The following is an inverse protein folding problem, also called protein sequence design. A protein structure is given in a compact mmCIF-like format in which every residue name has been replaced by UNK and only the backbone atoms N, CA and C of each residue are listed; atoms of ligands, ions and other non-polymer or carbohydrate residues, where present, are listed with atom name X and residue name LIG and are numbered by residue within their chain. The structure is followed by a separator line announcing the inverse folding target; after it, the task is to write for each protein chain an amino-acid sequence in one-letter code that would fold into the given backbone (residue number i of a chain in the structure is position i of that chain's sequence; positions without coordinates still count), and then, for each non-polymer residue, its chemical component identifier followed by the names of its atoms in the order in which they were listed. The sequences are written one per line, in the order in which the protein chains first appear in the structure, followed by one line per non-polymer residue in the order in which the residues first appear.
data_IF_133718454292
#
_entry.id   IF_133718454292
#
_cell.length_a   1.000
_cell.length_b   1.000
_cell.length_c   1.000
_cell.angle_alpha   90.00
_cell.angle_beta   90.00
_cell.angle_gamma   90.00
#
_symmetry.space_group_name_H-M   'P 1'
#
loop_
_entity.id
_entity.type
_entity.pdbx_description
1 polymer ?
#
# COMPACT_ATOMS: atom_id res chain seq x y z
N UNK A 1 7.21 12.23 -5.92
CA UNK A 1 7.63 10.74 -6.45
C UNK A 1 8.62 10.12 -6.16
N UNK A 2 9.79 11.04 -6.11
CA UNK A 2 11.21 10.38 -5.93
C UNK A 2 11.27 9.45 -4.58
N UNK A 3 10.82 10.15 -3.68
CA UNK A 3 10.93 9.75 -2.12
C UNK A 3 10.39 8.77 -1.90
N UNK A 4 8.92 8.03 -2.35
CA UNK A 4 8.15 6.67 -2.52
C UNK A 4 9.23 5.13 -2.72
N UNK A 5 9.88 5.38 -3.97
CA UNK A 5 10.72 4.90 -4.56
C UNK A 5 11.73 4.54 -3.96
N UNK A 6 12.00 5.05 -2.61
CA UNK A 6 13.56 4.75 -2.06
C UNK A 6 12.84 3.33 -1.28
N UNK A 7 11.87 2.91 -1.42
CA UNK A 7 10.98 1.47 -1.05
C UNK A 7 11.10 0.30 -1.89
N UNK A 8 11.26 1.02 -3.37
CA UNK A 8 11.23 0.04 -4.34
C UNK A 8 11.75 -0.74 -4.37
N UNK A 9 13.08 -0.83 -4.13
CA UNK A 9 13.89 -2.08 -4.01
C UNK A 9 13.42 -2.83 -3.30
N UNK A 10 13.03 -3.22 -1.79
CA UNK A 10 12.46 -4.29 -0.68
C UNK A 10 11.00 -4.64 -2.17
N UNK A 11 10.33 -3.66 -2.07
CA UNK A 11 9.27 -4.01 -3.40
C UNK A 11 9.16 -5.14 -4.55
N UNK A 12 10.01 -4.92 -4.99
CA UNK A 12 10.67 -5.60 -5.70
C UNK A 12 10.99 -7.38 -5.47
N UNK A 13 12.44 -7.02 -4.48
CA UNK A 13 13.02 -8.36 -4.08
C UNK A 13 12.32 -9.08 -3.59
N UNK A 14 10.95 -9.01 -2.70
CA UNK A 14 9.70 -9.34 -1.98
C UNK A 14 8.83 -9.77 -2.73
N UNK A 15 9.04 -9.77 -4.03
CA UNK A 15 7.36 -9.47 -4.69
C UNK A 15 5.95 -8.91 -4.64
N UNK A 16 6.61 -7.56 -3.83
CA UNK A 16 5.23 -7.50 -3.18
C UNK A 16 4.12 -6.60 -4.20
N UNK A 17 4.95 -5.61 -5.25
CA UNK A 17 4.13 -5.28 -6.36
C UNK A 17 3.36 -6.58 -7.06
N UNK A 18 4.09 -7.34 -7.49
CA UNK A 18 2.94 -8.19 -8.56
C UNK A 18 1.96 -9.23 -7.31
N UNK A 19 2.59 -9.51 -6.11
CA UNK A 19 1.51 -10.20 -5.36
C UNK A 19 0.25 -9.47 -5.55
N UNK A 20 0.32 -8.21 -4.65
CA UNK A 20 -0.67 -6.91 -4.57
C UNK A 20 -1.26 -7.08 -5.75
N UNK A 21 -0.61 -6.80 -7.05
CA UNK A 21 -1.39 -6.65 -8.26
C UNK A 21 -2.13 -7.52 -8.25
N UNK A 22 -1.37 -9.02 -8.62
CA UNK A 22 -2.05 -10.55 -9.10
C UNK A 22 -3.43 -10.61 -7.48
N UNK A 23 -3.30 -10.52 -6.49
CA UNK A 23 -4.52 -10.71 -5.63
C UNK A 23 -5.55 -9.48 -5.88
N UNK A 24 -5.25 -7.95 -6.12
CA UNK A 24 -6.74 -7.33 -6.41
C UNK A 24 -7.00 -7.37 -8.01
N UNK A 25 -6.25 -8.29 -8.99
CA UNK A 25 -6.74 -7.94 -10.20
C UNK A 25 -7.94 -9.55 -9.97
N UNK A 26 -7.44 -10.67 -9.56
CA UNK A 26 -8.13 -11.82 -9.16
C UNK A 26 -9.52 -11.39 -8.36
N UNK A 27 -9.65 -10.31 -7.17
CA UNK A 27 -10.42 -10.04 -6.63
C UNK A 27 -11.46 -8.94 -7.85
N UNK A 28 -10.93 -8.40 -8.11
CA UNK A 28 -11.97 -7.47 -9.03
C UNK A 28 -12.05 -7.86 -10.61
N UNK A 29 -11.50 -9.03 -10.70
CA UNK A 29 -12.26 -9.40 -11.73
C UNK A 29 -12.75 -10.76 -11.48
N UNK A 30 -13.18 -11.39 -10.17
CA UNK A 30 -13.79 -12.33 -10.08
C UNK A 30 -13.41 -13.47 -10.56
N UNK A 31 -11.73 -13.41 -10.17
CA UNK A 31 -11.29 -15.05 -11.34
C UNK A 31 -11.11 -16.15 -10.50
N UNK A 32 -11.60 -17.20 -10.36
CA UNK A 32 -11.30 -18.39 -9.95
C UNK A 32 -9.59 -19.13 -9.98
N UNK A 33 -9.16 -19.52 -8.81
CA UNK A 33 -8.09 -20.46 -8.29
C UNK A 33 -7.36 -20.49 -9.46
N UNK A 34 -7.97 -21.07 -10.28
CA UNK A 34 -7.40 -21.68 -12.19
C UNK A 34 -7.17 -20.82 -12.77
N UNK A 35 -7.16 -19.75 -12.68
CA UNK A 35 -7.17 -19.15 -13.86
C UNK A 35 -6.57 -17.64 -13.08
N UNK A 36 -5.08 -17.56 -12.96
CA UNK A 36 -4.49 -16.59 -11.97
C UNK A 36 -4.40 -15.07 -13.24
N UNK A 37 -4.29 -14.27 -13.30
CA UNK A 37 -4.13 -13.30 -14.16
C UNK A 37 -2.88 -13.09 -14.04
N UNK A 38 -2.61 -12.47 -15.73
CA UNK A 38 -1.16 -12.60 -15.88
C UNK A 38 0.20 -13.65 -15.79
N UNK A 39 -0.87 -14.20 -15.36
CA UNK A 39 0.42 -15.73 -15.51
C UNK A 39 1.06 -15.59 -13.88
N UNK A 40 0.57 -15.23 -12.62
CA UNK A 40 0.88 -15.00 -11.67
C UNK A 40 0.11 -15.71 -10.38
N UNK A 41 0.12 -17.02 -10.31
CA UNK A 41 -0.51 -17.97 -9.06
C UNK A 41 0.81 -17.83 -7.75
N UNK A 42 -0.61 -18.90 -7.07
CA UNK A 42 0.45 -19.24 -5.71
C UNK A 42 0.18 -20.24 -5.10
N UNK A 43 1.53 -21.17 -4.49
CA UNK A 43 1.73 -22.21 -4.51
C UNK A 43 2.91 -22.32 -2.86
N UNK A 44 2.69 -23.27 -2.63
CA UNK A 44 3.75 -23.56 -1.72
C UNK A 44 4.70 -24.17 -2.22
N UNK A 45 5.90 -23.98 -1.95
CA UNK A 45 7.47 -24.05 -2.48
C UNK A 45 8.73 -24.92 -1.87
N UNK A 46 9.17 -25.93 -2.00
CA UNK A 46 10.44 -26.46 -1.78
C UNK A 46 11.62 -25.76 -1.85
N UNK A 47 12.95 -26.03 -1.35
CA UNK A 47 13.70 -24.96 -1.17
C UNK A 47 14.46 -24.25 -2.58
N UNK A 48 14.15 -25.66 -3.69
CA UNK A 48 14.30 -25.50 -4.84
C UNK A 48 13.21 -24.14 -5.46
N UNK A 49 12.36 -23.76 -4.94
CA UNK A 49 11.56 -22.81 -5.23
C UNK A 49 10.16 -23.39 -6.30
N UNK A 50 10.34 -24.70 -5.95
CA UNK A 50 9.16 -25.47 -6.93
C UNK A 50 7.84 -25.77 -6.53
N UNK A 51 6.96 -25.58 -7.01
CA UNK A 51 5.43 -25.65 -6.80
C UNK A 51 5.05 -27.23 -5.94
N UNK A 52 5.15 -27.40 -4.24
CA UNK A 52 4.57 -28.59 -4.04
C UNK A 52 3.47 -28.42 -3.48
N UNK A 53 2.91 -29.35 -2.39
CA UNK A 53 1.71 -29.52 -1.27
C UNK A 53 2.07 -28.97 -0.45
N UNK A 54 1.16 -27.98 -0.04
CA UNK A 54 0.94 -27.56 1.49
C UNK A 54 0.66 -28.25 2.57
N UNK A 55 1.84 -28.69 3.56
CA UNK A 55 1.56 -29.77 4.66
C UNK A 55 0.77 -29.20 5.41
N UNK A 56 0.13 -30.65 6.40
CA UNK A 56 -0.87 -30.37 7.10
C UNK A 56 -0.77 -29.21 8.28
N UNK A 57 0.39 -28.79 8.32
CA UNK A 57 1.25 -27.84 9.84
C UNK A 57 1.42 -26.54 9.33
N UNK A 58 1.48 -26.26 7.96
CA UNK A 58 1.93 -24.97 7.34
C UNK A 58 0.20 -24.48 6.43
N UNK A 59 -0.50 -25.48 6.54
CA UNK A 59 -2.24 -25.08 6.78
C UNK A 59 -2.61 -24.43 7.87
N UNK A 60 -1.98 -25.24 8.39
CA UNK A 60 -2.63 -24.67 10.00
C UNK A 60 -2.04 -23.60 10.57
N UNK A 61 -1.04 -23.18 10.51
CA UNK A 61 -0.51 -21.78 10.81
C UNK A 61 -0.89 -20.70 9.81
N UNK A 62 -1.66 -20.85 8.46
CA UNK A 62 -1.56 -19.75 7.41
C UNK A 62 -3.21 -18.82 8.33
N UNK A 63 -4.12 -19.41 8.93
CA UNK A 63 -4.59 -18.22 9.56
C UNK A 63 -4.05 -17.15 10.50
N UNK A 64 -3.20 -17.68 11.40
CA UNK A 64 -2.31 -16.91 12.56
C UNK A 64 -1.23 -16.36 11.93
N UNK A 65 -0.48 -16.79 11.00
CA UNK A 65 0.98 -16.20 10.67
C UNK A 65 0.58 -15.31 9.31
N UNK A 66 -0.56 -15.58 8.20
CA UNK A 66 -0.65 -15.47 6.99
C UNK A 66 -0.91 -13.76 7.06
N UNK A 67 -0.23 -12.80 6.27
CA UNK A 67 -0.42 -11.50 6.08
C UNK A 67 -1.84 -11.28 5.23
N UNK A 68 -2.06 -12.48 4.56
CA UNK A 68 -3.36 -12.76 3.27
C UNK A 68 -2.44 -12.13 1.97
N UNK A 69 -1.30 -11.85 1.99
CA UNK A 69 -0.89 -11.32 0.62
C UNK A 69 0.54 -12.41 0.47
N UNK A 70 0.58 -13.09 -0.46
CA UNK A 70 2.16 -13.83 -0.92
C UNK A 70 3.13 -13.09 -0.80
N UNK A 71 4.73 -13.48 0.11
CA UNK A 71 4.65 -14.52 0.27
C UNK A 71 4.65 -14.70 1.51
N UNK A 72 3.79 -16.15 2.19
CA UNK A 72 3.19 -15.75 3.31
C UNK A 72 3.08 -18.07 3.94
N UNK A 73 3.41 -17.90 5.10
CA UNK A 73 3.55 -19.05 5.45
C UNK A 73 3.90 -20.85 4.84
N UNK A 74 4.58 -20.41 3.91
CA UNK A 74 5.13 -21.76 3.14
C UNK A 74 4.66 -21.32 1.46
N UNK A 75 3.89 -19.91 1.77
CA UNK A 75 3.16 -19.92 0.14
C UNK A 75 4.24 -18.34 -0.41
N UNK A 76 4.51 -18.72 -2.05
CA UNK A 76 5.40 -18.06 -2.85
C UNK A 76 3.80 -17.82 -4.19
N UNK A 77 4.66 -16.85 -4.49
CA UNK A 77 4.19 -16.20 -5.92
C UNK A 77 5.13 -17.31 -6.82
N UNK A 78 4.42 -17.65 -7.83
CA UNK A 78 4.80 -19.01 -8.88
C UNK A 78 4.42 -18.10 -10.25
N UNK A 79 5.18 -18.23 -11.17
CA UNK A 79 4.90 -17.90 -12.42
C UNK A 79 4.68 -18.96 -13.62
N UNK A 80 2.90 -19.35 -14.02
CA UNK A 80 2.66 -20.18 -14.68
C UNK A 80 2.61 -19.87 -15.86
N UNK A 81 3.56 -19.63 -16.69
CA UNK A 81 3.60 -19.59 -18.14
C UNK A 81 4.12 -20.23 -18.64
N UNK A 82 4.31 -20.83 -19.78
CA UNK A 82 5.06 -21.76 -20.71
C UNK A 82 6.58 -21.06 -21.00
N UNK A 83 7.33 -22.45 -20.46
CA UNK A 83 8.82 -22.40 -20.29
C UNK A 83 9.22 -21.76 -19.32
N UNK A 84 8.52 -21.44 -18.03
CA UNK A 84 8.96 -20.89 -16.50
C UNK A 84 9.29 -21.78 -16.06
N UNK A 85 8.25 -22.83 -15.86
CA UNK A 85 9.14 -24.19 -14.91
C UNK A 85 8.76 -23.72 -13.37
N UNK A 86 7.60 -22.66 -13.32
CA UNK A 86 7.34 -22.13 -11.96
C UNK A 86 8.62 -21.37 -11.48
N UNK A 87 9.24 -20.76 -12.22
CA UNK A 87 10.69 -19.67 -11.85
C UNK A 87 9.82 -18.62 -10.62
N UNK A 88 10.56 -18.07 -9.61
CA UNK A 88 10.39 -17.46 -8.67
C UNK A 88 10.76 -16.09 -8.83
N UNK A 89 12.20 -15.85 -9.96
CA UNK A 89 12.91 -14.94 -10.14
C UNK A 89 12.09 -14.12 -11.42
N UNK A 90 11.59 -14.07 -12.09
CA UNK A 90 10.85 -13.92 -13.02
C UNK A 90 9.29 -12.61 -12.46
N UNK A 91 9.11 -12.20 -11.23
CA UNK A 91 7.59 -12.25 -11.02
C UNK A 91 7.61 -10.58 -10.88
N UNK A 92 8.76 -9.83 -11.22
CA UNK A 92 8.77 -8.40 -11.21
C UNK A 92 9.33 -8.16 -13.23
N UNK A 93 9.24 -9.62 -13.39
CA UNK A 93 8.99 -9.26 -15.19
C UNK A 93 7.99 -7.99 -15.59
N UNK A 94 9.35 -7.17 -16.44
CA UNK A 94 8.41 -5.79 -17.38
C UNK A 94 6.83 -6.41 -17.96
N UNK A 95 7.03 -8.00 -18.79
CA UNK A 95 5.61 -8.38 -19.17
C UNK A 95 4.84 -8.83 -17.87
N UNK A 96 5.14 -8.88 -16.94
CA UNK A 96 3.72 -9.40 -16.04
C UNK A 96 3.31 -7.57 -15.69
N UNK A 97 4.51 -6.92 -15.55
CA UNK A 97 3.76 -5.28 -14.97
C UNK A 97 3.41 -4.42 -16.56
N UNK A 98 3.60 -5.13 -17.41
CA UNK A 98 2.74 -4.32 -18.67
C UNK A 98 1.37 -5.05 -18.49
N UNK A 99 1.05 -6.46 -18.15
CA UNK A 99 -0.28 -6.98 -18.52
C UNK A 99 -0.83 -6.51 -17.30
N UNK A 100 -0.69 -6.11 -16.19
CA UNK A 100 -1.50 -5.53 -15.17
C UNK A 100 -1.76 -4.15 -15.21
N UNK A 101 -0.93 -3.32 -15.88
CA UNK A 101 -1.14 -2.22 -16.73
C UNK A 101 -2.24 -1.90 -17.40
N UNK A 102 -1.93 -3.12 -18.50
CA UNK A 102 -3.20 -3.29 -19.39
C UNK A 102 -3.95 -4.10 -19.10
N UNK A 103 -4.59 -4.74 -17.70
CA UNK A 103 -5.62 -4.72 -17.09
C UNK A 103 -6.27 -3.47 -16.71
N UNK A 104 -5.57 -2.30 -16.04
CA UNK A 104 -6.42 -1.32 -15.08
C UNK A 104 -6.10 -0.50 -15.81
N UNK A 105 -6.14 -0.53 -17.57
CA UNK A 105 -6.42 0.45 -18.18
C UNK A 105 -6.97 0.64 -19.78
N UNK A 106 -6.83 -0.75 -20.10
CA UNK A 106 -8.02 -1.05 -20.98
C UNK A 106 -6.65 -1.28 -22.68
N UNK A 107 -5.30 -1.32 -21.87
CA UNK A 107 -4.76 -0.90 -23.58
C UNK A 107 -2.97 -0.92 -23.27
N UNK A 108 -2.38 -1.42 -23.92
CA UNK A 108 -1.10 -1.65 -24.02
C UNK A 108 -0.24 -0.49 -23.30
N UNK A 109 0.97 -0.59 -22.66
CA UNK A 109 1.30 0.84 -22.25
C UNK A 109 1.55 1.66 -23.94
N UNK A 110 2.52 0.61 -24.99
CA UNK A 110 3.03 0.83 -25.76
C UNK A 110 1.61 1.70 -26.80
N UNK A 111 0.83 1.20 -26.45
CA UNK A 111 -0.53 1.49 -27.39
C UNK A 111 -1.07 0.05 -28.05
N UNK A 112 -1.86 0.06 -28.82
CA UNK A 112 -2.76 -1.13 -29.35
C UNK A 112 -4.04 -1.79 -29.05
N UNK A 113 -4.64 -2.51 -29.55
CA UNK A 113 -5.82 -3.28 -29.00
C UNK A 113 -5.49 -4.44 -28.01
N UNK A 114 -5.78 -4.52 -27.01
CA UNK A 114 -5.74 -5.88 -26.44
C UNK A 114 -6.24 -7.33 -27.35
N UNK A 115 -5.83 -8.64 -26.83
CA UNK A 115 -6.58 -9.78 -27.09
C UNK A 115 -7.87 -10.00 -26.93
N UNK A 116 -8.56 -10.25 -27.48
CA UNK A 116 -10.12 -10.47 -26.90
C UNK A 116 -10.35 -11.24 -25.37
N UNK A 117 -9.50 -11.93 -25.08
CA UNK A 117 -9.62 -12.79 -24.01
C UNK A 117 -9.09 -12.01 -23.18
N UNK A 118 -7.84 -11.10 -23.13
CA UNK A 118 -7.30 -10.20 -22.70
C UNK A 118 -8.20 -8.61 -22.41
N UNK A 119 -9.24 -8.46 -23.41
CA UNK A 119 -9.75 -7.28 -23.06
C UNK A 119 -11.18 -7.30 -22.65
N UNK A 120 -11.61 -8.83 -22.48
CA UNK A 120 -12.86 -9.04 -21.14
C UNK A 120 -12.45 -9.14 -19.68
N UNK A 121 -11.71 -9.78 -19.83
CA UNK A 121 -10.56 -9.99 -18.53
C UNK A 121 -10.50 -8.67 -17.84
N UNK A 122 -10.13 -7.56 -18.62
CA UNK A 122 -9.74 -5.84 -18.47
C UNK A 122 -10.86 -5.32 -18.22
N UNK A 123 -11.48 -5.68 -18.75
CA UNK A 123 -13.13 -4.72 -18.58
C UNK A 123 -13.75 -5.48 -17.73
N UNK A 124 -13.34 -6.76 -16.76
CA UNK A 124 -13.57 -7.23 -15.48
C UNK A 124 -13.47 -6.87 -14.33
N UNK A 125 -11.51 -6.11 -14.11
CA UNK A 125 -10.63 -5.98 -13.71
C UNK A 125 -11.44 -4.46 -13.48
N UNK A 126 -11.22 -3.75 -14.23
CA UNK A 126 -12.13 -2.12 -14.29
C UNK A 126 -13.42 -2.51 -13.96
N UNK A 127 -14.13 -3.04 -14.17
CA UNK A 127 -15.88 -2.87 -13.57
C UNK A 127 -15.38 -2.89 -11.96
N UNK A 128 -15.11 -4.42 -11.36
CA UNK A 128 -14.68 -4.64 -9.68
C UNK A 128 -13.89 -3.44 -9.28
N UNK A 129 -12.75 -2.92 -9.80
CA UNK A 129 -11.77 -0.99 -9.56
C UNK A 129 -13.08 -0.37 -9.57
N UNK A 130 -13.99 -0.18 -10.11
CA UNK A 130 -14.94 0.83 -10.01
C UNK A 130 -15.90 0.67 -9.39
N UNK A 131 -16.83 -0.28 -8.80
CA UNK A 131 -17.26 -1.15 -8.08
C UNK A 131 -16.74 -0.71 -6.49
N UNK A 132 -15.44 -1.04 -6.32
CA UNK A 132 -14.68 -0.46 -5.27
C UNK A 132 -14.22 0.65 -4.92
N UNK A 133 -14.39 1.27 -5.74
CA UNK A 133 -14.11 2.91 -5.73
C UNK A 133 -14.85 3.52 -4.34
N UNK A 134 -13.98 4.06 -3.67
CA UNK A 134 -14.40 4.75 -2.31
C UNK A 134 -15.16 6.20 -2.65
N UNK A 135 -16.10 6.55 -2.51
CA UNK A 135 -17.09 7.54 -3.39
C UNK A 135 -16.54 8.90 -3.10
N UNK A 136 -15.70 8.78 -1.77
CA UNK A 136 -15.89 9.97 -0.31
C UNK A 136 -17.06 10.85 0.05
N UNK A 137 -18.19 10.23 -0.28
CA UNK A 137 -19.69 10.95 0.47
C UNK A 137 -19.49 10.25 1.50
N UNK A 138 -18.80 10.94 2.39
CA UNK A 138 -19.36 10.02 3.67
C UNK A 138 -20.77 9.85 4.82
N UNK A 139 -21.44 11.41 4.39
CA UNK A 139 -22.65 11.51 5.13
C UNK A 139 -22.09 12.20 6.41
N UNK A 140 -21.23 13.00 6.81
CA UNK A 140 -20.57 13.48 7.89
C UNK A 140 -19.74 12.51 9.01
N UNK A 141 -19.45 10.96 8.73
CA UNK A 141 -19.39 10.03 8.89
C UNK A 141 -17.64 10.79 9.49
N UNK A 142 -16.70 10.84 10.54
CA UNK A 142 -15.54 11.33 11.16
C UNK A 142 -14.74 10.20 10.47
N UNK A 143 -13.63 11.00 9.40
CA UNK A 143 -13.20 9.60 9.38
C UNK A 143 -11.38 10.23 9.83
N UNK A 144 -10.73 9.52 10.22
CA UNK A 144 -9.23 10.06 9.91
C UNK A 144 -8.42 8.87 9.12
N UNK A 145 -7.54 9.56 8.22
CA UNK A 145 -6.66 8.95 7.24
C UNK A 145 -4.98 9.38 7.92
N UNK A 146 -4.02 8.18 8.14
CA UNK A 146 -2.82 8.20 8.31
C UNK A 146 -2.02 7.83 7.23
N UNK A 147 -1.48 8.50 6.85
CA UNK A 147 -0.43 7.53 5.98
C UNK A 147 0.85 7.99 5.55
N UNK A 148 1.95 6.85 5.39
CA UNK A 148 3.48 7.80 4.83
C UNK A 148 3.75 8.34 3.56
N UNK A 149 4.25 9.74 3.77
CA UNK A 149 4.26 9.91 2.42
C UNK A 149 5.60 9.11 1.70
N UNK A 150 5.95 8.53 2.29
CA UNK A 150 7.30 7.79 1.72
C UNK A 150 6.79 6.72 1.34
N UNK A 151 5.61 5.66 1.44
CA UNK A 151 4.60 4.63 1.10
C UNK A 151 5.21 4.23 -0.57
N UNK A 152 6.08 4.01 -0.47
CA UNK A 152 6.31 3.09 -1.77
C UNK A 152 5.19 1.98 -2.49
N UNK A 153 4.25 1.14 -1.52
CA UNK A 153 3.69 0.23 -2.04
C UNK A 153 2.22 0.60 -2.14
N UNK A 154 1.48 2.06 -1.59
CA UNK A 154 0.31 2.63 -2.01
C UNK A 154 0.63 3.94 -1.84
N UNK A 155 1.10 4.64 -2.98
CA UNK A 155 1.58 5.95 -3.14
C UNK A 155 0.25 6.65 -2.53
N UNK A 156 0.69 7.82 -2.23
CA UNK A 156 -0.29 8.63 -1.32
C UNK A 156 -0.97 9.41 -2.61
N UNK A 157 -0.76 10.21 -3.70
CA UNK A 157 -0.91 10.57 -4.69
C UNK A 157 -1.94 10.05 -5.59
N UNK A 158 -2.00 8.77 -5.25
CA UNK A 158 -2.73 8.04 -6.22
C UNK A 158 -3.84 7.16 -4.68
N UNK A 159 -4.00 7.77 -3.57
CA UNK A 159 -4.54 6.91 -2.60
C UNK A 159 -5.18 7.83 -1.57
N UNK A 160 -4.95 8.39 -0.56
CA UNK A 160 -5.25 9.27 0.20
C UNK A 160 -4.86 10.70 -0.18
N UNK A 161 -4.48 11.26 -0.88
CA UNK A 161 -4.28 12.78 -1.13
C UNK A 161 -5.65 12.60 -2.18
N UNK A 162 -6.04 11.88 -3.18
CA UNK A 162 -6.47 11.57 -3.83
C UNK A 162 -7.93 11.22 -3.27
N UNK A 163 -8.05 10.73 -2.58
CA UNK A 163 -9.41 10.16 -1.52
C UNK A 163 -9.86 11.85 -0.52
N UNK A 164 -8.96 12.35 0.18
CA UNK A 164 -9.31 13.40 0.79
C UNK A 164 -9.55 14.72 -0.20
N UNK A 165 -8.87 14.77 -1.29
CA UNK A 165 -9.08 16.14 -1.98
C UNK A 165 -10.44 16.25 -2.97
N UNK A 166 -10.96 14.88 -3.22
CA UNK A 166 -12.39 14.07 -3.50
C UNK A 166 -13.27 14.74 -2.58
N UNK A 167 -12.89 14.37 -0.99
CA UNK A 167 -13.73 14.97 -0.16
C UNK A 167 -14.20 16.54 0.15
N UNK A 168 -12.87 16.83 -0.19
CA UNK A 168 -12.73 18.55 0.33
C UNK A 168 -13.65 18.95 -0.91
N UNK A 169 -13.47 18.97 -2.30
CA UNK A 169 -13.93 19.37 -2.76
C UNK A 169 -15.28 19.12 -3.65
N UNK A 170 -16.05 17.94 -2.41
CA UNK A 170 -17.57 17.66 -2.75
C UNK A 170 -17.98 18.62 -1.29
N UNK A 171 -16.85 19.84 -0.90
CA UNK A 171 -17.49 20.35 0.31
C UNK A 171 -17.76 19.52 1.97
N UNK A 172 -16.94 18.21 1.95
CA UNK A 172 -17.17 17.53 3.13
C UNK A 172 -15.68 18.31 3.91
N UNK A 173 -16.10 17.73 5.40
CA UNK A 173 -15.25 18.23 6.18
C UNK A 173 -15.08 17.25 6.97
N UNK A 174 -15.53 15.78 6.95
CA UNK A 174 -15.10 15.11 8.28
C UNK A 174 -13.92 13.98 7.89
N UNK A 175 -13.59 14.59 6.86
CA UNK A 175 -11.98 13.42 6.75
C UNK A 175 -10.98 14.62 7.30
N UNK A 176 -9.77 14.46 8.36
CA UNK A 176 -8.91 14.26 8.91
C UNK A 176 -7.98 13.61 8.12
N UNK A 177 -6.68 14.16 7.23
CA UNK A 177 -5.91 13.59 6.61
C UNK A 177 -4.52 13.99 7.48
N UNK A 178 -3.67 13.15 8.14
CA UNK A 178 -2.38 13.21 8.40
C UNK A 178 -1.36 12.27 7.31
N UNK A 179 -0.33 13.34 7.19
CA UNK A 179 0.27 12.51 6.36
C UNK A 179 1.89 12.47 6.83
N UNK A 180 2.08 11.35 7.41
CA UNK A 180 3.49 11.57 8.07
C UNK A 180 5.22 11.18 7.12
N UNK A 181 5.66 12.36 7.56
CA UNK A 181 7.13 12.78 6.62
C UNK A 181 7.64 11.84 5.81
N UNK A 182 8.28 11.21 6.65
CA UNK A 182 9.31 9.97 6.81
C UNK A 182 8.36 8.87 7.38
N UNK A 183 7.18 8.85 7.18
CA UNK A 183 6.18 7.07 7.44
C UNK A 183 6.43 6.32 5.83
N UNK A 184 6.55 4.72 6.12
CA UNK A 184 6.46 4.32 4.96
C UNK A 184 5.69 2.68 5.08
N UNK A 185 4.99 1.83 4.48
CA UNK A 185 3.87 1.02 4.37
C UNK A 185 4.19 0.00 5.84
N UNK A 186 5.27 -1.09 5.55
CA UNK A 186 5.72 -1.66 6.69
C UNK A 186 6.88 -1.75 8.05
N UNK A 187 6.18 -1.16 8.97
CA UNK A 187 6.61 -0.88 10.10
C UNK A 187 7.64 -2.31 10.81
N UNK A 188 7.44 -3.31 9.70
CA UNK A 188 8.03 -4.54 10.47
C UNK A 188 9.44 -4.33 9.74
N UNK A 189 9.36 -3.90 8.32
CA UNK A 189 11.22 -3.77 7.76
C UNK A 189 11.56 -2.82 8.36
N UNK A 190 11.39 -1.36 9.40
CA UNK A 190 12.27 -0.93 9.75
C UNK A 190 13.32 -1.10 10.34
N UNK A 191 13.13 -2.33 11.44
CA UNK A 191 14.36 -2.86 12.33
C UNK A 191 15.23 -4.01 11.37
N UNK A 192 15.04 -4.59 10.23
CA UNK A 192 15.45 -5.49 9.66
C UNK A 192 16.14 -5.18 8.24
N UNK A 193 15.86 -4.13 7.62
CA UNK A 193 16.00 -3.76 6.15
C UNK A 193 17.53 -2.62 6.90
N UNK A 194 18.90 -2.67 6.11
CA UNK A 194 19.83 -1.81 6.26
C UNK A 194 19.26 -0.06 5.74
N UNK A 195 19.88 0.60 6.58
CA UNK A 195 19.43 1.99 6.40
C UNK A 195 18.13 2.61 6.63
N UNK A 196 17.09 1.44 6.92
CA UNK A 196 15.10 1.95 7.01
C UNK A 196 15.36 2.59 8.30
N UNK A 197 15.93 1.92 9.39
CA UNK A 197 16.07 2.57 10.81
C UNK A 197 16.48 4.05 10.51
N UNK A 198 17.10 4.74 9.29
CA UNK A 198 17.55 5.89 9.96
C UNK A 198 16.86 6.89 8.49
N UNK A 199 16.11 5.63 7.73
CA UNK A 199 15.39 6.46 6.29
C UNK A 199 14.15 7.09 6.95
N UNK A 200 13.28 6.13 7.89
CA UNK A 200 11.73 5.78 8.06
C UNK A 200 11.38 6.09 9.71
N UNK A 201 10.52 6.28 9.97
CA UNK A 201 9.68 6.10 11.05
C UNK A 201 8.51 5.06 11.10
N UNK A 202 8.30 4.30 12.50
CA UNK A 202 7.38 3.71 12.44
C UNK A 202 5.81 4.48 12.50
N UNK A 203 4.78 4.00 12.03
CA UNK A 203 3.89 4.65 12.01
C UNK A 203 2.20 3.84 13.17
N UNK A 204 3.15 2.62 13.81
CA UNK A 204 2.00 2.06 14.66
C UNK A 204 1.98 2.88 15.97
N UNK A 205 2.92 3.80 16.34
CA UNK A 205 2.43 4.77 17.05
C UNK A 205 1.45 5.81 17.14
N UNK A 206 1.69 6.13 15.81
CA UNK A 206 0.75 7.15 15.59
C UNK A 206 -0.95 6.72 14.80
N UNK A 207 -0.91 5.42 14.67
CA UNK A 207 -1.51 4.42 14.58
C UNK A 207 -2.79 4.64 15.92
N UNK A 208 -1.76 4.05 16.66
CA UNK A 208 -2.35 4.33 18.59
C UNK A 208 -3.28 5.84 18.54
N UNK A 209 -2.33 6.89 18.50
CA UNK A 209 -2.78 7.90 18.92
C UNK A 209 -3.93 8.46 18.12
N UNK A 210 -4.05 7.86 17.05
CA UNK A 210 -5.50 8.43 15.98
C UNK A 210 -6.17 7.83 16.58
N UNK A 211 -6.17 6.48 16.46
CA UNK A 211 -7.29 5.97 17.45
C UNK A 211 -7.74 6.47 18.35
N UNK A 212 -6.83 7.04 19.94
CA UNK A 212 -7.57 7.51 20.64
C UNK A 212 -8.38 9.10 20.89
N UNK A 213 -7.47 9.54 19.57
CA UNK A 213 -8.23 10.73 19.10
C UNK A 213 -9.52 10.47 18.61
N UNK A 214 -9.89 9.79 17.75
CA UNK A 214 -11.03 9.44 17.13
C UNK A 214 -11.79 8.64 18.51
N UNK A 215 -11.84 8.00 19.02
CA UNK A 215 -12.31 7.99 20.51
C UNK A 215 -12.92 8.77 21.30
N UNK A 216 -11.58 9.92 21.78
CA UNK A 216 -12.20 10.49 22.48
C UNK A 216 -13.01 11.66 21.65
N UNK A 217 -13.06 11.91 20.31
CA UNK A 217 -13.72 12.83 19.55
C UNK A 217 -15.33 11.69 19.27
N UNK A 218 -15.58 10.49 19.58
CA UNK A 218 -16.87 10.04 19.60
C UNK A 218 -17.45 9.91 20.67
N UNK A 219 -16.62 10.13 21.76
CA UNK A 219 -17.51 9.51 23.37
C UNK A 219 -17.09 11.06 24.13
N UNK A 220 -16.64 11.25 23.43
CA UNK A 220 -16.19 13.50 24.51
C UNK A 220 -16.53 14.87 23.86
N UNK A 221 -16.52 14.53 22.48
CA UNK A 221 -16.84 15.40 20.96
C UNK A 221 -15.70 16.11 21.58
N UNK A 222 -14.73 15.91 21.47
CA UNK A 222 -13.08 16.50 21.26
C UNK A 222 -12.66 16.82 19.72
N UNK A 223 -12.59 17.84 19.61
CA UNK A 223 -12.54 18.39 18.10
C UNK A 223 -11.32 17.56 17.50
N UNK A 224 -11.07 17.05 16.11
CA UNK A 224 -10.28 16.56 15.84
C UNK A 224 -8.77 17.69 14.98
N UNK A 225 -7.63 17.55 14.89
CA UNK A 225 -6.75 18.32 14.40
C UNK A 225 -7.11 18.77 12.90
N UNK A 226 -7.00 19.71 12.97
CA UNK A 226 -6.71 20.02 10.61
C UNK A 226 -6.09 19.36 10.16
N UNK A 227 -6.55 18.68 8.57
CA UNK A 227 -5.36 17.72 8.29
C UNK A 227 -4.29 18.49 7.90
N UNK A 228 -2.71 18.00 8.20
CA UNK A 228 -1.65 18.04 8.29
C UNK A 228 -0.78 17.28 7.55
N UNK A 229 0.84 17.91 7.66
CA UNK A 229 1.71 16.68 7.45
C UNK A 229 2.36 16.83 8.91
N UNK A 230 2.91 15.92 9.25
CA UNK A 230 3.51 15.28 10.53
C UNK A 230 5.00 14.98 10.13
N UNK A 231 5.42 16.11 10.66
CA UNK A 231 6.80 16.32 10.91
C UNK A 231 7.22 15.16 11.56
N UNK A 232 8.36 14.06 11.10
CA UNK A 232 9.21 13.48 11.82
C UNK A 232 10.45 13.00 11.53
N UNK A 233 11.07 12.66 11.99
CA UNK A 233 12.54 12.68 12.23
C UNK A 233 12.97 11.20 12.82
N UNK A 234 13.49 10.48 11.17
CA UNK A 234 14.22 9.31 11.36
C UNK A 234 15.37 9.10 12.25
N UNK A 235 15.63 8.05 13.19
CA UNK A 235 16.96 8.03 13.94
C UNK A 235 17.94 8.47 13.30
N UNK A 236 18.96 8.92 14.18
CA UNK A 236 20.50 8.29 13.37
C UNK A 236 21.37 7.75 13.39
N UNK A 237 22.11 7.69 12.46
CA UNK A 237 23.27 6.63 12.38
C UNK A 237 24.61 7.05 12.67
N UNK A 238 25.21 6.26 13.22
CA UNK A 238 26.57 6.78 13.81
C UNK A 238 27.28 5.80 13.78
N UNK A 239 28.67 5.63 14.00
CA UNK A 239 29.37 4.49 13.95
C UNK A 239 29.56 3.62 15.54
N UNK A 240 28.45 3.48 15.90
CA UNK A 240 28.04 2.13 16.67
C UNK A 240 26.30 2.00 16.65
N UNK A 241 25.90 2.37 15.75
CA UNK A 241 24.98 1.77 15.27
C UNK A 241 23.39 2.64 15.33
N UNK A 242 22.79 2.46 15.51
CA UNK A 242 21.85 3.44 15.41
C UNK A 242 21.38 3.83 16.49
N UNK A 243 20.82 5.44 16.69
CA UNK A 243 20.19 5.40 17.92
C UNK A 243 18.77 4.99 18.56
N UNK A 244 18.50 5.32 19.64
CA UNK A 244 17.27 4.71 20.32
C UNK A 244 15.93 5.77 19.67
N UNK A 245 14.79 4.61 19.22
CA UNK A 245 13.98 5.57 19.22
C UNK A 245 13.20 6.54 20.34
N UNK A 246 13.26 7.81 20.18
CA UNK A 246 12.54 8.53 20.90
C UNK A 246 11.01 9.04 20.45
N UNK A 247 9.90 9.67 21.02
CA UNK A 247 8.69 10.36 20.70
C UNK A 247 9.13 11.40 19.93
N UNK A 248 10.36 12.39 20.12
CA UNK A 248 10.72 13.26 18.82
C UNK A 248 10.92 12.69 17.37
N UNK A 249 11.43 11.74 17.82
CA UNK A 249 11.28 11.09 16.15
C UNK A 249 10.18 10.70 15.13
N UNK A 250 8.88 10.82 15.71
CA UNK A 250 7.20 10.31 15.34
C UNK A 250 6.85 11.63 15.20
N UNK A 251 7.17 12.63 15.29
CA UNK A 251 6.23 13.79 14.84
C UNK A 251 5.26 13.91 16.47
N UNK A 252 4.33 15.41 16.15
CA UNK A 252 2.95 15.34 17.02
C UNK A 252 2.31 15.79 15.94
N UNK A 253 0.94 15.36 16.60
CA UNK A 253 -0.35 15.79 15.86
C UNK A 253 -0.40 17.19 16.40
N UNK A 254 -0.67 18.44 16.02
CA UNK A 254 -0.81 19.54 16.27
C UNK A 254 -2.16 20.29 15.93
N UNK A 255 -2.68 20.67 17.31
CA UNK A 255 -4.50 21.56 16.72
C UNK A 255 -4.54 22.52 16.02
N UNK A 256 -2.88 22.89 15.99
CA UNK A 256 -3.22 23.97 15.40
C UNK A 256 -1.86 23.87 14.31
N UNK A 257 -1.81 23.62 13.41
CA UNK A 257 -0.81 22.90 12.23
C UNK A 257 0.15 24.07 11.17
N UNK A 258 -0.41 24.97 11.91
CA UNK A 258 0.40 26.24 10.68
C UNK A 258 0.28 26.18 9.76
N UNK A 259 1.62 26.44 9.02
CA UNK A 259 2.67 26.27 7.59
C UNK A 259 2.31 24.50 7.42
N UNK A 260 2.48 23.91 8.75
CA UNK A 260 1.97 22.09 8.42
C UNK A 260 0.74 21.98 7.71
N UNK A 261 -0.65 22.61 7.64
CA UNK A 261 -1.95 22.35 7.10
C UNK A 261 -2.03 21.65 5.80
N UNK A 262 -2.87 20.97 5.57
CA UNK A 262 -3.13 20.83 4.31
C UNK A 262 -4.25 21.39 4.37
N UNK A 263 -4.78 21.84 3.25
CA UNK A 263 -5.41 22.44 2.48
C UNK A 263 -5.89 22.28 0.72
N UNK A 264 -6.96 22.66 0.61
CA UNK A 264 -7.74 22.54 -0.26
C UNK A 264 -7.95 24.45 -1.28
N UNK A 265 -6.61 24.83 -2.29
CA UNK A 265 -6.81 26.22 -3.21
C UNK A 265 -7.32 26.11 -4.30
N UNK A 266 -8.88 26.96 -4.29
CA UNK A 266 -9.28 26.64 -5.66
C UNK A 266 -9.37 25.05 -5.99
N UNK A 267 -9.17 24.33 -6.94
CA UNK A 267 -8.76 23.18 -7.10
C UNK A 267 -7.40 22.02 -7.18
N UNK A 268 -6.54 22.70 -6.19
CA UNK A 268 -5.18 22.50 -5.98
C UNK A 268 -5.17 22.15 -4.71
N UNK A 269 -4.93 20.83 -4.37
CA UNK A 269 -4.25 20.29 -2.87
C UNK A 269 -3.32 20.73 -2.44
N UNK A 270 -3.08 21.69 -1.42
CA UNK A 270 -1.55 22.05 -1.02
C UNK A 270 -0.94 21.36 -0.01
N UNK A 271 -0.19 20.29 -0.24
CA UNK A 271 0.54 19.84 0.55
C UNK A 271 2.01 20.51 1.31
N UNK A 272 1.98 20.60 2.15
CA UNK A 272 3.35 21.17 2.76
C UNK A 272 4.57 19.76 2.17
N UNK A 273 5.74 20.91 1.74
CA UNK A 273 6.89 19.80 1.30
C UNK A 273 7.59 19.82 2.56
#
# INVERSE_FOLDING_TARGET
MPEALEAGPPNVQFGLWPAVAATYASAHGRLPVEAPPCGITFAATDAELKPRTLGPEELARLAADGAGVPPTAGIQLVLDLPGTNGLFASLGSLESARCFRALATGRWPEGGALPADLEELSRSVRTGMDEARMSAALRNRPVLILHGRRDGLVPVNHSSRAYYGRHVMQGGSSVHYYEVEHGQHFDAFIPLLPGWSSSFVPMQPLLVAAMERMHRHLTEGVTLPPSQVVRSFPRRAGESGVEPLWKTNLGILEDEPGANEIRLTGKTLQVPD
#
